data_IF_084958624108
#
_entry.id   IF_084958624108
#
_cell.length_a   1.000
_cell.length_b   1.000
_cell.length_c   1.000
_cell.angle_alpha   90.00
_cell.angle_beta   90.00
_cell.angle_gamma   90.00
#
_symmetry.space_group_name_H-M   'P 1'
#
loop_
_entity.id
_entity.type
_entity.pdbx_description
1 polymer ?
#
# COMPACT_ATOMS: atom_id res chain seq x y z
N UNK A 1 -10.90 11.90 3.00
CA UNK A 1 -11.71 11.82 1.75
C UNK A 1 -10.83 11.06 0.43
N UNK A 2 -11.06 9.71 0.22
CA UNK A 2 -10.21 9.26 -0.88
C UNK A 2 -10.19 10.12 -2.05
N UNK A 3 -9.17 10.25 -2.83
CA UNK A 3 -9.71 11.16 -4.38
C UNK A 3 -9.01 9.94 -5.28
N UNK A 4 -10.04 9.83 -6.79
CA UNK A 4 -8.78 9.03 -7.22
C UNK A 4 -8.84 10.16 -8.78
N UNK A 5 -7.46 10.10 -9.20
CA UNK A 5 -6.90 10.87 -10.41
C UNK A 5 -7.77 10.40 -11.39
N UNK A 6 -8.04 11.22 -12.62
CA UNK A 6 -8.18 10.23 -13.75
C UNK A 6 -7.05 9.68 -14.63
N UNK A 7 -7.20 8.51 -15.17
CA UNK A 7 -6.13 8.02 -16.07
C UNK A 7 -7.06 7.04 -17.07
N UNK A 8 -5.92 7.23 -18.26
CA UNK A 8 -7.02 6.88 -19.62
C UNK A 8 -7.25 5.41 -19.59
N UNK A 9 -6.66 4.61 -19.51
CA UNK A 9 -6.67 2.96 -19.26
C UNK A 9 -7.36 2.49 -18.16
N UNK A 10 -7.99 2.69 -17.16
CA UNK A 10 -8.80 2.09 -16.21
C UNK A 10 -7.86 2.18 -14.69
N UNK A 11 -7.38 1.22 -14.49
CA UNK A 11 -6.66 0.58 -12.61
C UNK A 11 -5.71 1.37 -13.15
N UNK A 12 -4.83 2.57 -12.68
CA UNK A 12 -3.63 2.75 -12.44
C UNK A 12 -2.50 1.87 -11.95
N UNK A 13 -1.76 1.88 -12.98
CA UNK A 13 -0.63 1.09 -12.30
C UNK A 13 0.43 1.49 -11.63
N UNK A 14 1.40 0.80 -11.19
CA UNK A 14 2.73 1.45 -10.10
C UNK A 14 3.34 2.66 -10.70
N UNK A 15 3.91 2.16 -12.03
CA UNK A 15 4.43 3.45 -13.09
C UNK A 15 3.33 4.69 -12.98
N UNK A 16 2.24 4.11 -13.27
CA UNK A 16 1.41 5.38 -13.73
C UNK A 16 1.79 6.53 -12.45
N UNK A 17 1.64 6.06 -11.39
CA UNK A 17 1.32 6.56 -9.50
C UNK A 17 2.68 7.13 -9.40
N UNK A 18 3.47 6.37 -9.61
CA UNK A 18 5.00 6.70 -9.10
C UNK A 18 5.41 8.19 -9.75
N UNK A 19 4.89 7.83 -11.90
CA UNK A 19 5.27 8.92 -12.06
C UNK A 19 4.64 10.65 -11.79
N UNK A 20 3.41 10.29 -11.99
CA UNK A 20 2.39 11.38 -11.64
C UNK A 20 2.31 11.96 -10.32
N UNK A 21 2.06 11.20 -9.51
CA UNK A 21 2.06 11.74 -7.81
C UNK A 21 2.98 11.55 -6.98
N UNK A 22 4.37 10.76 -7.22
CA UNK A 22 4.88 10.92 -5.86
C UNK A 22 6.62 11.57 -6.82
N UNK A 23 7.70 11.63 -5.89
CA UNK A 23 8.99 12.23 -5.94
C UNK A 23 9.84 10.84 -5.98
N UNK A 24 9.37 10.12 -6.30
CA UNK A 24 9.97 8.27 -6.36
C UNK A 24 11.35 8.52 -7.75
N UNK A 25 12.48 7.55 -7.09
CA UNK A 25 13.35 7.79 -8.98
C UNK A 25 13.14 6.93 -9.30
N UNK A 26 14.08 6.77 -10.49
CA UNK A 26 13.37 5.69 -11.52
C UNK A 26 14.17 4.12 -10.51
N UNK A 27 15.19 4.48 -10.00
CA UNK A 27 15.49 2.92 -8.81
C UNK A 27 14.71 3.11 -8.07
N UNK A 28 14.33 3.93 -7.09
CA UNK A 28 13.00 3.71 -6.29
C UNK A 28 11.83 2.55 -6.86
N UNK A 29 11.56 3.20 -7.68
CA UNK A 29 10.17 2.05 -8.83
C UNK A 29 10.86 0.75 -9.07
N UNK A 30 11.86 0.44 -9.59
CA UNK A 30 12.66 -0.39 -9.91
C UNK A 30 12.69 -1.49 -8.85
N UNK A 31 13.03 -0.92 -7.32
CA UNK A 31 12.82 -1.73 -6.60
C UNK A 31 11.68 -2.06 -5.89
N UNK A 32 10.44 -1.20 -6.19
CA UNK A 32 9.26 -1.73 -5.95
C UNK A 32 8.62 -2.72 -6.62
N UNK A 33 8.81 -2.60 -7.96
CA UNK A 33 8.57 -3.60 -9.54
C UNK A 33 9.34 -5.05 -8.57
N UNK A 34 10.13 -5.21 -8.46
CA UNK A 34 10.80 -6.45 -7.88
C UNK A 34 10.02 -6.88 -6.35
N UNK A 35 9.99 -6.01 -5.96
CA UNK A 35 9.10 -5.97 -4.38
C UNK A 35 7.79 -6.91 -4.55
N UNK A 36 7.37 -6.50 -5.35
CA UNK A 36 5.68 -6.70 -6.12
C UNK A 36 5.65 -8.13 -6.55
N UNK A 37 6.86 -7.95 -7.68
CA UNK A 37 6.55 -9.19 -8.20
C UNK A 37 6.58 -10.53 -7.34
N UNK A 38 7.34 -10.08 -6.31
CA UNK A 38 7.43 -11.63 -5.61
C UNK A 38 6.05 -12.00 -4.56
N UNK A 39 5.25 -11.08 -4.22
CA UNK A 39 4.25 -10.95 -3.04
C UNK A 39 3.04 -11.47 -3.52
N UNK A 40 3.12 -12.54 -4.55
CA UNK A 40 2.00 -12.94 -4.80
C UNK A 40 2.01 -14.61 -4.44
N UNK A 41 3.18 -14.81 -4.07
CA UNK A 41 3.51 -16.31 -3.44
C UNK A 41 3.12 -15.78 -1.34
N UNK A 42 3.51 -14.01 -1.34
CA UNK A 42 3.10 -14.18 0.15
C UNK A 42 1.94 -14.11 0.47
N UNK A 43 0.99 -13.35 -0.57
CA UNK A 43 -0.40 -13.29 -0.40
C UNK A 43 -1.50 -14.60 -0.35
N UNK A 44 -0.72 -15.44 -1.37
CA UNK A 44 -1.64 -16.93 -1.37
C UNK A 44 -1.40 -17.81 -0.47
N UNK A 45 -0.11 -17.46 0.29
CA UNK A 45 0.28 -18.44 1.89
C UNK A 45 -0.33 -17.93 2.93
N UNK A 46 -0.45 -16.40 2.82
CA UNK A 46 -0.65 -15.60 4.37
C UNK A 46 -2.60 -15.51 3.88
N UNK A 47 -3.01 -16.10 2.85
CA UNK A 47 -4.50 -15.24 2.89
C UNK A 47 -5.06 -14.25 2.98
N UNK A 48 -4.10 -13.29 2.45
CA UNK A 48 -4.04 -11.91 2.72
C UNK A 48 -3.94 -11.11 1.53
N UNK A 49 -4.79 -9.89 1.89
CA UNK A 49 -4.52 -8.90 0.40
C UNK A 49 -3.10 -8.44 1.33
N UNK A 50 -2.46 -7.87 0.03
CA UNK A 50 -1.29 -6.43 0.09
C UNK A 50 -1.37 -5.42 -0.28
N UNK A 51 -1.34 -4.27 0.30
CA UNK A 51 -1.34 -3.06 -0.74
C UNK A 51 -0.12 -2.31 -0.24
N UNK A 52 0.37 -1.97 -1.35
CA UNK A 52 1.81 -1.25 -1.72
C UNK A 52 0.95 0.21 -1.43
N UNK A 53 1.49 1.44 -0.57
CA UNK A 53 1.07 2.57 -0.60
C UNK A 53 2.85 3.07 -0.71
N UNK A 54 2.47 4.57 -0.99
CA UNK A 54 3.90 5.52 -2.04
C UNK A 54 3.79 6.81 -1.42
N UNK A 55 4.48 7.61 -0.25
CA UNK A 55 3.92 8.83 -0.38
C UNK A 55 3.74 9.62 -1.53
N UNK A 56 3.16 10.49 -1.03
CA UNK A 56 2.44 11.93 -2.18
C UNK A 56 4.38 12.61 -2.78
N UNK A 57 4.36 13.42 -3.42
CA UNK A 57 5.28 14.22 -3.97
C UNK A 57 5.27 15.38 -2.90
N UNK A 58 4.59 15.97 -2.61
CA UNK A 58 4.14 17.05 -1.80
C UNK A 58 3.89 16.48 -0.09
N UNK A 59 4.00 15.86 0.32
CA UNK A 59 3.89 14.66 1.77
C UNK A 59 3.05 15.07 1.88
N UNK A 60 1.64 15.13 1.24
CA UNK A 60 0.38 15.35 2.00
C UNK A 60 -0.40 14.02 2.46
N UNK A 61 0.11 12.85 1.94
CA UNK A 61 -0.83 11.82 2.25
C UNK A 61 0.27 10.39 1.89
N UNK A 62 -0.36 9.44 1.65
CA UNK A 62 0.23 8.15 0.81
C UNK A 62 -1.07 7.92 -0.73
N UNK A 63 -0.31 6.83 -1.41
CA UNK A 63 -1.15 6.58 -2.60
C UNK A 63 -1.08 5.07 -2.64
N UNK A 64 -2.17 4.71 -2.95
CA UNK A 64 -1.95 3.04 -3.27
C UNK A 64 -1.51 2.54 -4.60
N UNK A 65 -0.20 2.33 -4.64
CA UNK A 65 0.21 1.55 -6.02
C UNK A 65 0.69 0.46 -6.66
N UNK A 66 -0.20 -0.06 -5.70
CA UNK A 66 -0.30 -2.04 -6.45
C UNK A 66 -1.37 -2.53 -5.28
N UNK A 67 -1.75 -3.32 -5.51
CA UNK A 67 -2.62 -4.48 -4.37
C UNK A 67 -2.84 -6.10 -5.10
N UNK A 68 -2.42 -6.97 -4.07
CA UNK A 68 -2.23 -8.26 -4.62
C UNK A 68 -3.08 -8.82 -3.63
N UNK A 69 -4.07 -9.42 -4.21
CA UNK A 69 -5.11 -10.05 -3.39
C UNK A 69 -4.32 -12.12 -3.75
N UNK A 70 -5.20 -13.04 -2.99
CA UNK A 70 -4.89 -13.74 -2.74
C UNK A 70 -5.80 -14.70 -3.76
N UNK A 71 -4.90 -15.96 -4.36
CA UNK A 71 -5.61 -16.73 -5.36
C UNK A 71 -6.57 -17.80 -4.95
N UNK A 72 -6.25 -18.11 -3.52
CA UNK A 72 -6.75 -19.71 -3.44
C UNK A 72 -7.37 -19.11 -2.01
N UNK A 73 -7.79 -18.30 -1.79
CA UNK A 73 -8.73 -17.80 0.00
C UNK A 73 -9.58 -16.53 -0.17
N UNK A 74 -10.34 -16.28 0.76
CA UNK A 74 -11.02 -15.27 0.59
C UNK A 74 -10.49 -14.01 0.39
N UNK A 75 -10.80 -12.80 0.36
CA UNK A 75 -10.07 -11.49 0.13
C UNK A 75 -10.63 -10.46 1.20
N UNK A 76 -9.88 -9.53 1.75
CA UNK A 76 -10.73 -9.05 2.44
C UNK A 76 -11.16 -7.80 2.22
N UNK A 77 -10.64 -7.21 0.92
CA UNK A 77 -10.71 -6.03 0.15
C UNK A 77 -11.96 -6.07 -0.87
N UNK A 78 -12.81 -6.07 -1.35
CA UNK A 78 -13.68 -6.47 -2.36
C UNK A 78 -13.64 -5.45 -3.85
N UNK A 79 -13.06 -4.31 -3.49
CA UNK A 79 -12.81 -3.67 -4.38
C UNK A 79 -10.65 -3.62 -4.79
N UNK A 80 -11.15 -2.77 -5.68
CA UNK A 80 -9.70 -2.42 -6.35
C UNK A 80 -9.46 -1.21 -5.84
N UNK A 81 -8.28 -1.14 -4.85
CA UNK A 81 -7.42 0.51 -4.33
C UNK A 81 -6.56 0.87 -4.75
N UNK A 82 -6.21 0.50 -5.61
CA UNK A 82 -4.90 0.98 -6.92
C UNK A 82 -5.57 2.24 -6.95
N UNK A 83 -5.03 3.19 -6.61
CA UNK A 83 -4.62 4.75 -7.59
C UNK A 83 -5.63 5.85 -6.44
N UNK A 84 -5.74 5.06 -5.21
CA UNK A 84 -6.69 5.66 -4.18
C UNK A 84 -5.66 6.84 -3.29
N UNK A 85 -6.28 7.88 -3.02
CA UNK A 85 -5.14 9.00 -2.20
C UNK A 85 -6.13 8.39 -0.65
N UNK A 86 -4.90 8.33 0.42
CA UNK A 86 -5.11 8.91 2.08
C UNK A 86 -4.45 9.76 2.76
N UNK A 87 -5.06 11.19 2.61
CA UNK A 87 -4.74 11.83 3.43
C UNK A 87 -3.98 11.42 4.51
N UNK A 88 -2.63 12.09 5.11
CA UNK A 88 -2.24 11.67 6.25
C UNK A 88 -3.06 12.06 7.44
N UNK A 89 -2.69 11.32 8.99
CA UNK A 89 -3.62 11.64 9.69
C UNK A 89 -2.98 11.76 11.10
N UNK A 90 -1.85 11.29 11.05
CA UNK A 90 -0.64 11.32 12.20
C UNK A 90 -0.66 10.35 12.94
N UNK A 91 -1.49 9.22 13.04
CA UNK A 91 -1.71 8.25 13.80
C UNK A 91 -2.17 7.25 13.47
N UNK A 92 -2.42 7.52 12.06
CA UNK A 92 -2.39 5.82 11.13
C UNK A 92 -1.19 5.04 11.27
N UNK A 93 -1.42 3.95 11.12
CA UNK A 93 -0.45 2.84 11.15
C UNK A 93 0.28 3.37 9.84
N UNK A 94 -0.37 3.18 8.88
CA UNK A 94 0.24 3.35 7.65
C UNK A 94 1.29 5.15 7.72
N UNK A 95 0.72 5.97 8.07
CA UNK A 95 1.70 6.82 8.51
C UNK A 95 2.75 6.91 9.48
N UNK A 96 2.59 6.45 10.52
CA UNK A 96 3.57 5.80 11.28
C UNK A 96 4.95 5.07 10.96
N UNK A 97 4.26 3.86 10.13
CA UNK A 97 5.37 3.20 9.23
C UNK A 97 6.11 3.99 8.34
N UNK A 98 5.48 4.93 7.70
CA UNK A 98 6.33 5.48 6.94
C UNK A 98 7.07 6.32 7.45
N UNK A 99 6.40 7.45 8.56
CA UNK A 99 7.88 8.40 9.43
C UNK A 99 8.46 7.61 10.24
N UNK A 100 8.53 6.52 10.41
CA UNK A 100 9.28 6.39 11.92
C UNK A 100 9.95 5.17 10.89
N UNK A 101 9.88 4.77 9.63
CA UNK A 101 10.64 3.37 9.28
C UNK A 101 10.71 2.56 9.99
N UNK A 102 9.51 2.03 11.13
CA UNK A 102 9.45 0.91 11.75
C UNK A 102 8.12 0.05 11.09
N UNK A 103 8.48 -0.96 11.44
CA UNK A 103 6.59 -1.89 11.28
C UNK A 103 5.73 -2.03 12.36
N UNK A 104 4.62 -1.47 12.04
CA UNK A 104 3.26 -1.15 13.52
C UNK A 104 3.06 -2.94 12.99
N UNK A 105 3.16 -3.59 13.97
CA UNK A 105 2.86 -4.78 14.49
C UNK A 105 1.42 -5.39 13.93
N UNK A 106 1.50 -6.28 13.60
CA UNK A 106 -0.11 -7.16 13.62
C UNK A 106 -1.34 -6.83 14.64
N UNK A 107 -2.23 -6.37 14.05
CA UNK A 107 -3.46 -5.95 15.20
C UNK A 107 -4.55 -5.89 14.66
N UNK A 108 -5.65 -5.88 15.24
CA UNK A 108 -7.36 -6.17 15.18
C UNK A 108 -7.82 -4.64 14.95
N UNK A 109 -8.28 -4.70 14.20
CA UNK A 109 -9.46 -3.45 13.41
C UNK A 109 -10.51 -3.92 13.57
N UNK A 110 -11.36 -3.23 13.92
CA UNK A 110 -13.19 -3.67 13.57
C UNK A 110 -13.69 -2.74 12.73
N UNK A 111 -14.34 -3.36 11.98
CA UNK A 111 -15.43 -2.44 10.55
C UNK A 111 -16.12 -2.19 10.80
N UNK A 112 -16.61 -1.40 10.43
CA UNK A 112 -18.17 -0.38 10.87
C UNK A 112 -18.91 -1.76 10.04
N UNK A 113 -19.09 -2.90 9.52
CA UNK A 113 -20.19 -3.77 9.72
C UNK A 113 -19.80 -4.83 10.90
N UNK A 114 -19.07 -4.66 11.91
CA UNK A 114 -18.52 -5.33 13.05
C UNK A 114 -17.54 -6.31 12.85
N UNK A 115 -17.10 -6.59 11.20
CA UNK A 115 -16.13 -8.12 11.49
C UNK A 115 -14.55 -7.32 12.10
N UNK A 116 -13.73 -8.00 11.96
CA UNK A 116 -12.08 -7.72 12.67
C UNK A 116 -11.13 -8.17 11.85
N UNK A 117 -10.62 -7.11 11.34
CA UNK A 117 -9.65 -7.94 10.29
C UNK A 117 -8.18 -7.19 11.14
N UNK A 118 -6.63 -8.20 10.80
CA UNK A 118 -6.04 -8.04 11.24
C UNK A 118 -4.93 -7.44 10.57
N UNK A 119 -4.55 -6.34 10.47
CA UNK A 119 -3.94 -4.86 9.90
C UNK A 119 -2.27 -4.68 10.14
N UNK A 120 -1.19 -4.81 9.26
CA UNK A 120 -0.31 -4.73 9.35
C UNK A 120 0.87 -4.05 8.96
N UNK A 121 1.46 -2.88 8.98
CA UNK A 121 2.44 -2.04 8.55
C UNK A 121 3.90 -2.14 8.08
N UNK A 122 4.40 -2.44 6.94
CA UNK A 122 5.69 -2.80 6.66
C UNK A 122 6.26 -1.90 6.11
N UNK A 123 7.23 -1.06 6.57
CA UNK A 123 8.00 -0.05 6.05
C UNK A 123 8.57 -0.58 4.60
N UNK A 124 8.87 -0.36 3.51
CA UNK A 124 10.11 -0.43 2.72
C UNK A 124 10.85 0.30 2.38
N UNK A 125 12.19 0.29 2.65
CA UNK A 125 13.28 0.64 2.57
C UNK A 125 13.92 0.71 1.78
N UNK A 126 14.99 1.21 1.48
CA UNK A 126 16.41 1.55 0.31
C UNK A 126 17.34 2.57 0.53
N UNK A 127 18.12 2.41 0.97
CA UNK A 127 19.13 3.65 0.90
C UNK A 127 19.42 4.28 2.36
N UNK A 128 18.43 3.75 3.37
CA UNK A 128 18.20 4.26 4.39
C UNK A 128 17.15 5.04 4.80
N UNK A 129 16.21 4.88 3.27
CA UNK A 129 15.14 5.84 3.58
C UNK A 129 13.75 4.89 3.12
N UNK A 130 12.77 5.45 3.52
CA UNK A 130 11.47 4.57 3.35
C UNK A 130 10.49 4.99 2.27
N UNK A 131 10.67 4.43 1.25
CA UNK A 131 10.13 4.64 0.33
C UNK A 131 8.74 3.73 -0.40
N UNK A 132 8.16 3.24 0.65
CA UNK A 132 6.86 2.90 0.88
C UNK A 132 6.54 2.42 2.02
N UNK A 133 4.99 1.31 1.74
CA UNK A 133 4.31 0.95 3.20
C UNK A 133 3.79 0.07 2.44
N UNK A 134 3.74 -1.05 2.63
CA UNK A 134 3.25 -2.32 2.62
C UNK A 134 2.11 -2.89 3.64
N UNK A 135 0.95 -2.92 3.72
CA UNK A 135 -0.37 -3.28 4.02
C UNK A 135 -0.60 -4.72 4.33
N UNK A 136 -0.67 -5.45 4.85
CA UNK A 136 -0.90 -6.35 4.93
C UNK A 136 -2.65 -6.58 5.52
N UNK A 137 -3.74 -7.19 5.36
CA UNK A 137 -5.03 -7.15 5.95
C UNK A 137 -5.09 -8.78 5.56
N UNK A 138 -5.70 -9.37 6.58
CA UNK A 138 -6.12 -10.63 6.58
C UNK A 138 -7.77 -10.67 7.57
#
# INVERSE_FOLDING_TARGET
>A
MSRRPDYAAGVPTLDDIAQSQTSLTADDVAWLHALVADWQIIADLSFADLVLWVPDGEAKGMWAAAQIRPTTGPTTLLEDVAGTFLPSRGEDPLDVAMTTGRRVPEHVEQQLDGSRILIEAIPVRRASRTIGVVVRRS
#
